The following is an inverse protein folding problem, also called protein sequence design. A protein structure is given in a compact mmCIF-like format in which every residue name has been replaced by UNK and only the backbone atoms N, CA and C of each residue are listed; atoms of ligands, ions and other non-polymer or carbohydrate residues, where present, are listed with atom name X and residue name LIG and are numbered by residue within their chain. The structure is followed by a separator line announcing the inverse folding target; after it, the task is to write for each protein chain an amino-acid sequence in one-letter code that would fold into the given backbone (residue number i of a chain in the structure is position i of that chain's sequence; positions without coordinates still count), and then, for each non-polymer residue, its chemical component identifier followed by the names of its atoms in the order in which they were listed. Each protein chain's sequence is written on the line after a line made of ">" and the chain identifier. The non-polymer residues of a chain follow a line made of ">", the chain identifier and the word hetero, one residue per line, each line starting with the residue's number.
data_IF_257277862828
#
_entry.id   IF_257277862828
#
_cell.length_a   1.000
_cell.length_b   1.000
_cell.length_c   1.000
_cell.angle_alpha   90.00
_cell.angle_beta   90.00
_cell.angle_gamma   90.00
#
_symmetry.space_group_name_H-M   'P 1'
#
loop_
_entity.id
_entity.type
_entity.pdbx_description
1 polymer ?
#
# COMPACT_ATOMS: atom_id res chain seq x y z
N UNK A 1 7.83 16.43 -23.73
CA UNK A 1 9.06 15.81 -22.99
C UNK A 1 8.88 14.89 -23.29
N UNK A 2 10.17 14.32 -23.89
CA UNK A 2 10.35 12.45 -23.62
C UNK A 2 12.21 12.54 -22.95
N UNK A 3 11.86 11.78 -22.04
CA UNK A 3 13.42 11.80 -21.28
C UNK A 3 13.59 10.45 -21.52
N UNK A 4 14.81 10.03 -21.26
CA UNK A 4 15.68 8.86 -21.72
C UNK A 4 16.53 8.44 -20.46
N UNK A 5 16.58 7.37 -20.20
CA UNK A 5 17.49 6.33 -19.36
C UNK A 5 18.00 5.42 -19.37
N UNK A 6 19.36 5.48 -19.43
CA UNK A 6 20.00 3.95 -19.28
C UNK A 6 20.33 3.34 -17.84
N UNK A 7 20.18 2.30 -18.00
CA UNK A 7 20.46 1.43 -16.42
C UNK A 7 20.95 0.51 -16.94
N UNK A 8 22.49 0.47 -15.88
CA UNK A 8 22.85 -0.63 -15.47
C UNK A 8 22.39 -1.68 -14.78
N UNK A 9 22.15 -2.27 -15.06
CA UNK A 9 21.48 -3.85 -14.19
C UNK A 9 22.74 -5.15 -14.34
N UNK A 10 22.86 -6.02 -12.73
CA UNK A 10 23.93 -7.41 -12.98
C UNK A 10 23.95 -7.68 -14.27
N UNK A 11 22.94 -8.23 -14.57
CA UNK A 11 22.89 -9.01 -16.01
C UNK A 11 22.25 -8.36 -16.82
N UNK A 12 21.94 -7.08 -16.99
CA UNK A 12 21.60 -6.21 -18.29
C UNK A 12 21.57 -4.91 -18.65
N UNK A 13 21.77 -4.35 -19.37
CA UNK A 13 21.48 -2.75 -19.61
C UNK A 13 19.73 -2.64 -19.81
N UNK A 14 19.30 -1.68 -19.81
CA UNK A 14 18.18 -1.51 -19.70
C UNK A 14 18.00 0.27 -19.97
N UNK A 15 17.01 0.12 -21.08
CA UNK A 15 16.79 1.39 -21.96
C UNK A 15 15.44 1.79 -21.43
N UNK A 16 14.95 2.91 -20.32
CA UNK A 16 13.96 3.65 -19.88
C UNK A 16 13.45 4.73 -21.00
N UNK A 17 12.08 4.78 -21.73
CA UNK A 17 12.03 6.14 -22.26
C UNK A 17 10.34 6.24 -21.53
N UNK A 18 10.25 7.48 -20.95
CA UNK A 18 9.07 8.37 -20.76
C UNK A 18 8.88 9.48 -21.41
N UNK A 19 7.99 9.09 -22.22
CA UNK A 19 7.06 10.29 -23.12
C UNK A 19 6.16 10.65 -22.57
N UNK A 20 6.22 11.78 -22.21
CA UNK A 20 5.17 13.21 -21.53
C UNK A 20 4.75 14.32 -22.83
N UNK A 21 3.42 14.08 -22.72
CA UNK A 21 2.82 15.08 -23.61
C UNK A 21 1.76 15.84 -22.74
N UNK A 22 1.28 16.96 -23.41
CA UNK A 22 0.36 18.03 -22.71
C UNK A 22 -1.57 17.32 -23.26
N UNK A 23 -2.11 16.84 -22.27
CA UNK A 23 -3.16 16.18 -22.20
C UNK A 23 -3.43 15.05 -22.95
N UNK A 24 -2.11 14.22 -22.95
CA UNK A 24 -2.20 12.80 -23.34
C UNK A 24 -1.20 11.81 -22.28
N UNK A 25 -1.96 10.93 -22.57
CA UNK A 25 -1.30 9.52 -21.28
C UNK A 25 0.19 9.46 -21.55
N UNK A 26 1.24 9.59 -20.14
CA UNK A 26 2.29 9.35 -20.26
C UNK A 26 2.72 7.79 -20.88
N UNK A 27 3.39 7.46 -21.92
CA UNK A 27 3.64 6.94 -22.36
C UNK A 27 5.25 6.34 -21.99
N UNK A 28 5.37 5.22 -21.30
CA UNK A 28 6.65 4.08 -21.36
C UNK A 28 7.31 3.37 -22.03
N UNK A 29 8.32 3.08 -22.23
CA UNK A 29 8.67 2.24 -22.97
C UNK A 29 10.02 1.81 -22.61
N UNK A 30 10.44 -0.08 -22.42
CA UNK A 30 11.90 -0.89 -22.31
C UNK A 30 12.30 -0.72 -23.33
N UNK A 31 13.44 -1.18 -23.52
CA UNK A 31 13.91 -1.17 -24.55
C UNK A 31 12.99 -0.95 -26.06
N UNK A 32 12.94 0.41 -25.99
CA UNK A 32 11.67 0.84 -27.24
C UNK A 32 10.52 -0.08 -27.11
N UNK A 33 10.13 -1.29 -26.65
CA UNK A 33 8.84 -1.43 -26.67
C UNK A 33 8.12 -1.24 -25.22
N UNK A 34 6.88 -0.78 -25.75
CA UNK A 34 6.30 -0.17 -24.91
C UNK A 34 5.59 -0.81 -23.64
N UNK A 35 5.18 -0.49 -22.48
CA UNK A 35 4.64 -0.98 -21.45
C UNK A 35 3.07 -1.46 -21.63
N UNK A 36 2.84 -2.49 -21.83
CA UNK A 36 1.33 -2.69 -21.84
C UNK A 36 0.35 -2.42 -20.43
N UNK A 37 1.32 -2.34 -19.27
CA UNK A 37 0.37 -1.87 -18.57
C UNK A 37 1.72 -1.13 -17.20
N UNK A 38 1.61 0.02 -16.90
CA UNK A 38 2.79 0.83 -16.05
C UNK A 38 3.07 -0.03 -14.54
N UNK A 39 1.73 -0.90 -14.24
CA UNK A 39 2.80 -2.04 -13.25
C UNK A 39 4.09 -2.95 -13.68
N UNK A 40 4.28 -3.18 -15.01
CA UNK A 40 5.52 -3.59 -15.19
C UNK A 40 6.43 -3.22 -15.08
N UNK A 41 6.83 -1.99 -14.83
CA UNK A 41 8.09 -1.22 -14.62
C UNK A 41 8.39 -1.40 -13.25
N UNK A 42 7.59 -1.66 -12.27
CA UNK A 42 7.05 -1.54 -10.70
C UNK A 42 8.71 -2.73 -10.40
N UNK A 43 9.53 -2.39 -9.59
CA UNK A 43 10.58 -3.42 -8.89
C UNK A 43 11.43 -3.46 -10.11
N UNK A 44 11.41 -3.20 -11.58
CA UNK A 44 12.20 -3.56 -12.18
C UNK A 44 13.67 -2.60 -11.89
N UNK A 45 13.81 -1.66 -11.99
CA UNK A 45 14.92 -0.71 -11.19
C UNK A 45 14.44 -0.04 -10.23
N UNK A 46 14.99 -1.02 -8.71
CA UNK A 46 14.24 -0.56 -7.37
C UNK A 46 15.04 0.60 -7.18
N UNK A 47 14.47 1.29 -7.05
CA UNK A 47 15.09 3.27 -6.67
C UNK A 47 14.12 3.29 -5.37
N UNK A 48 15.39 3.81 -4.01
CA UNK A 48 15.08 4.58 -3.14
C UNK A 48 15.18 6.56 -3.70
N UNK A 49 13.88 7.09 -3.05
CA UNK A 49 14.25 8.54 -3.39
C UNK A 49 14.00 8.70 -1.69
N UNK A 50 14.75 10.06 -1.62
CA UNK A 50 14.24 10.62 0.19
C UNK A 50 14.52 12.23 -0.69
N UNK A 51 13.14 12.32 0.22
CA UNK A 51 12.37 14.07 -0.09
C UNK A 51 11.65 14.56 1.25
N UNK A 52 12.06 15.74 0.86
CA UNK A 52 11.40 16.51 2.37
C UNK A 52 9.78 16.30 2.95
N UNK A 53 9.10 16.32 1.64
CA UNK A 53 7.71 15.55 1.64
C UNK A 53 7.17 14.11 2.20
N UNK A 54 8.72 13.29 2.12
CA UNK A 54 8.55 12.15 2.90
C UNK A 54 8.21 12.05 4.59
N UNK A 55 8.00 13.58 5.25
CA UNK A 55 7.41 13.57 6.60
C UNK A 55 6.25 13.56 6.64
N UNK A 56 5.19 13.33 5.51
CA UNK A 56 3.92 12.71 5.55
C UNK A 56 3.62 11.73 5.82
N UNK A 57 4.80 10.60 5.92
CA UNK A 57 4.52 9.42 6.68
C UNK A 57 4.30 8.98 7.52
N UNK A 58 5.10 10.24 8.59
CA UNK A 58 4.91 10.49 10.25
C UNK A 58 3.59 11.24 10.27
N UNK A 59 3.84 12.27 9.94
CA UNK A 59 2.66 13.57 10.31
C UNK A 59 0.98 12.87 9.34
N UNK A 60 0.97 12.15 8.59
CA UNK A 60 -0.06 11.91 7.65
C UNK A 60 -1.12 11.20 8.45
N UNK A 61 -2.11 10.69 7.67
CA UNK A 61 -3.04 9.65 7.90
C UNK A 61 -2.48 8.05 7.15
N UNK A 62 -3.23 7.42 8.04
CA UNK A 62 -2.87 5.98 7.98
C UNK A 62 -3.13 5.37 5.93
N UNK A 63 -3.65 6.39 5.40
CA UNK A 63 -3.45 6.18 3.68
C UNK A 63 -2.19 6.18 3.62
N UNK A 64 -1.60 7.02 3.74
CA UNK A 64 0.14 7.75 3.66
C UNK A 64 1.35 6.69 4.09
N UNK A 65 0.79 6.16 5.19
CA UNK A 65 1.69 4.79 5.65
C UNK A 65 1.53 3.58 4.92
N UNK A 66 0.02 3.66 4.46
CA UNK A 66 -0.50 2.20 3.65
C UNK A 66 0.15 2.22 2.42
N UNK A 67 0.36 3.45 1.59
CA UNK A 67 1.21 3.41 0.36
C UNK A 67 2.43 3.20 0.88
N UNK A 68 3.10 3.92 1.24
CA UNK A 68 4.66 3.72 1.82
C UNK A 68 4.75 2.10 1.53
N UNK A 69 4.22 1.64 2.70
CA UNK A 69 4.40 -0.06 2.96
C UNK A 69 3.67 -0.25 1.50
N UNK A 70 2.15 -0.24 1.00
CA UNK A 70 2.59 -0.74 -0.15
C UNK A 70 3.74 -0.63 -1.51
N UNK A 71 4.05 0.42 -1.90
CA UNK A 71 4.90 0.82 -2.62
C UNK A 71 6.27 0.19 -2.68
N UNK A 72 6.64 0.03 -1.24
CA UNK A 72 8.04 -0.68 -0.66
C UNK A 72 7.70 -1.99 -1.03
N UNK A 73 6.56 -2.67 -0.49
CA UNK A 73 6.74 -4.44 -0.50
C UNK A 73 6.49 -4.72 -2.60
N UNK A 74 5.78 -3.23 -3.24
CA UNK A 74 5.44 -4.02 -4.91
C UNK A 74 6.86 -4.04 -5.60
N UNK A 75 7.84 -3.19 -5.14
CA UNK A 75 9.26 -2.98 -5.87
C UNK A 75 10.08 -4.36 -5.84
N UNK A 76 9.73 -5.60 -4.57
CA UNK A 76 10.36 -6.85 -4.76
C UNK A 76 9.66 -7.91 -4.98
N UNK A 77 8.01 -7.56 -4.68
CA UNK A 77 6.85 -8.86 -4.60
C UNK A 77 5.97 -8.28 -6.32
N UNK A 78 5.96 -8.60 -6.96
CA UNK A 78 5.07 -8.33 -8.14
C UNK A 78 4.12 -9.48 -8.07
N UNK A 79 4.07 -10.19 -6.89
CA UNK A 79 2.72 -11.23 -6.82
C UNK A 79 1.73 -9.98 -5.68
N UNK A 80 2.32 -9.81 -4.57
CA UNK A 80 1.52 -8.70 -4.07
C UNK A 80 1.50 -7.81 -5.03
N UNK A 81 2.20 -6.99 -5.35
CA UNK A 81 1.00 -5.91 -6.95
C UNK A 81 -0.07 -5.90 -7.46
N UNK A 82 0.34 -7.67 -8.14
CA UNK A 82 -1.01 -7.60 -8.42
C UNK A 82 -2.03 -8.21 -7.71
N UNK A 83 -2.39 -8.57 -6.95
CA UNK A 83 -3.48 -9.14 -5.91
C UNK A 83 -3.57 -7.73 -5.02
N UNK A 84 -2.79 -6.90 -4.80
CA UNK A 84 -2.81 -5.49 -4.41
C UNK A 84 -3.95 -4.82 -5.37
N UNK A 85 -3.22 -4.98 -7.11
CA UNK A 85 -4.32 -4.14 -8.12
C UNK A 85 -6.20 -4.72 -8.07
N UNK A 86 -5.63 -5.97 -8.22
CA UNK A 86 -6.89 -6.73 -8.13
C UNK A 86 -8.04 -6.52 -6.68
N UNK A 87 -7.33 -6.55 -5.77
CA UNK A 87 -8.60 -6.42 -4.41
C UNK A 87 -8.95 -4.96 -4.30
N UNK A 88 -8.18 -3.68 -4.86
CA UNK A 88 -8.48 -1.95 -5.28
C UNK A 88 -9.42 -2.36 -5.87
N UNK A 89 -9.60 -2.88 -7.34
CA UNK A 89 -10.89 -3.38 -8.36
C UNK A 89 -12.12 -3.81 -7.38
N UNK A 90 -11.94 -4.94 -6.82
CA UNK A 90 -12.82 -5.60 -6.29
C UNK A 90 -13.86 -4.73 -5.26
N UNK A 91 -12.43 -3.97 -4.52
CA UNK A 91 -13.27 -3.15 -3.34
C UNK A 91 -13.79 -1.45 -3.89
N UNK A 92 -13.81 -1.40 -5.32
CA UNK A 92 -14.48 -0.46 -6.28
C UNK A 92 -15.11 -0.70 -6.59
N UNK A 93 -15.53 -2.22 -7.01
CA UNK A 93 -16.70 -2.69 -6.90
C UNK A 93 -17.69 -3.02 -6.29
N UNK A 94 -17.17 -3.76 -5.26
CA UNK A 94 -18.10 -3.69 -4.01
C UNK A 94 -18.80 -2.07 -3.57
N UNK A 95 -17.59 -1.00 -3.37
CA UNK A 95 -18.56 0.18 -3.23
C UNK A 95 -19.36 0.44 -4.21
N UNK A 96 -18.97 0.46 -5.37
CA UNK A 96 -20.59 1.03 -6.05
C UNK A 96 -21.88 0.39 -6.25
N UNK A 97 -21.37 -1.14 -5.70
CA UNK A 97 -22.75 -1.94 -5.42
C UNK A 97 -23.32 -1.81 -4.00
N UNK A 98 -22.99 -1.39 -3.36
CA UNK A 98 -23.21 -0.73 -1.91
C UNK A 98 -23.84 0.73 -2.14
N UNK A 99 -23.44 1.34 -2.85
CA UNK A 99 -24.20 2.66 -3.33
C UNK A 99 -25.44 2.45 -3.96
N UNK A 100 -24.96 1.17 -5.00
CA UNK A 100 -26.93 1.17 -5.79
C UNK A 100 -27.40 0.64 -4.35
N UNK A 101 -27.81 0.13 -3.18
CA UNK A 101 -28.16 -0.50 -2.22
C UNK A 101 -28.21 -2.12 -3.22
N UNK A 102 -27.23 -2.71 -3.84
CA UNK A 102 -27.28 -4.22 -3.98
C UNK A 102 -27.99 -5.14 -3.16
N UNK A 103 -28.35 -5.76 -3.58
CA UNK A 103 -28.77 -7.54 -2.64
C UNK A 103 -27.25 -7.55 -1.71
N UNK A 104 -27.58 -8.40 -1.03
CA UNK A 104 -26.51 -8.68 0.43
C UNK A 104 -25.66 -9.92 -0.03
N UNK A 105 -26.36 -10.78 -1.16
CA UNK A 105 -25.31 -11.94 -1.25
C UNK A 105 -24.37 -11.43 -2.88
N UNK A 106 -24.92 -10.68 -3.56
CA UNK A 106 -24.08 -9.89 -4.44
C UNK A 106 -22.56 -9.40 -3.85
N UNK A 107 -22.51 -8.66 -2.65
CA UNK A 107 -21.88 -7.91 -2.24
C UNK A 107 -20.87 -9.37 -1.48
N UNK A 108 -21.70 -10.26 -0.76
CA UNK A 108 -20.99 -11.72 -0.02
C UNK A 108 -19.77 -12.43 -1.51
N UNK A 109 -20.36 -12.49 -2.26
CA UNK A 109 -19.51 -12.89 -3.77
C UNK A 109 -18.51 -12.26 -3.86
N UNK A 110 -18.58 -10.69 -4.05
CA UNK A 110 -17.32 -10.57 -4.00
C UNK A 110 -16.72 -10.32 -3.02
N UNK A 111 -16.99 -10.47 -2.19
CA UNK A 111 -16.23 -10.44 -0.46
C UNK A 111 -15.39 -11.48 -0.65
N UNK A 112 -16.23 -12.74 -1.04
CA UNK A 112 -15.41 -13.85 -1.24
C UNK A 112 -14.13 -13.79 -2.15
N UNK A 113 -14.15 -13.32 -3.32
CA UNK A 113 -13.27 -13.18 -4.24
C UNK A 113 -11.91 -12.31 -3.26
N UNK A 114 -12.24 -11.12 -2.53
CA UNK A 114 -11.85 -10.17 -1.67
C UNK A 114 -10.72 -11.02 -0.92
N UNK A 115 -11.23 -11.86 -0.20
CA UNK A 115 -10.79 -12.88 0.89
C UNK A 115 -9.25 -13.16 0.93
N UNK A 116 -9.47 -14.04 -0.31
CA UNK A 116 -8.53 -14.66 -1.01
C UNK A 116 -6.79 -13.87 -1.05
N UNK A 117 -7.30 -12.05 -1.69
CA UNK A 117 -6.22 -11.42 -2.16
C UNK A 117 -6.45 -10.44 -0.63
N UNK A 118 -6.84 -10.22 0.23
CA UNK A 118 -6.29 -9.66 1.27
C UNK A 118 -5.92 -10.38 2.45
N UNK A 119 -5.85 -11.68 2.59
CA UNK A 119 -5.12 -12.74 3.30
C UNK A 119 -3.85 -12.79 2.98
N UNK A 120 -3.22 -12.78 1.58
CA UNK A 120 -1.93 -13.07 1.11
C UNK A 120 -1.41 -11.00 1.22
N UNK A 121 -1.95 -10.09 1.08
CA UNK A 121 -1.60 -8.98 1.27
C UNK A 121 -1.74 -8.21 2.32
N UNK A 122 -2.60 -8.91 3.85
CA UNK A 122 -2.44 -8.60 5.10
C UNK A 122 -0.59 -9.76 5.60
N UNK A 123 -0.85 -11.09 5.14
CA UNK A 123 0.68 -11.87 5.58
C UNK A 123 1.71 -11.12 5.26
N UNK A 124 1.74 -10.68 3.89
CA UNK A 124 2.70 -9.53 3.32
C UNK A 124 3.11 -8.51 3.65
N UNK A 125 2.26 -7.92 4.56
CA UNK A 125 2.45 -6.52 5.16
C UNK A 125 2.88 -6.99 6.98
N UNK A 126 2.42 -7.77 7.25
CA UNK A 126 3.07 -8.82 8.56
C UNK A 126 4.39 -8.91 8.38
N UNK A 127 4.81 -9.91 7.44
CA UNK A 127 6.17 -10.02 6.89
C UNK A 127 7.21 -9.10 6.75
N UNK A 128 6.55 -7.85 6.34
CA UNK A 128 7.18 -6.63 6.01
C UNK A 128 7.49 -5.79 7.16
N UNK A 129 6.99 -5.34 8.14
CA UNK A 129 6.82 -4.82 9.49
C UNK A 129 7.43 -5.86 10.24
N UNK A 130 7.33 -6.86 10.38
CA UNK A 130 8.05 -7.86 11.28
C UNK A 130 9.84 -7.54 10.89
N UNK A 131 10.41 -7.29 9.47
CA UNK A 131 11.21 -6.87 9.55
C UNK A 131 12.14 -5.44 9.28
N UNK A 132 10.99 -4.53 8.81
CA UNK A 132 11.43 -3.18 9.16
C UNK A 132 11.34 -2.41 10.33
N UNK A 133 10.92 -2.60 11.01
CA UNK A 133 10.94 -2.41 12.79
C UNK A 133 12.01 -2.68 13.18
N UNK A 134 12.81 -3.89 13.36
CA UNK A 134 14.10 -4.04 14.15
C UNK A 134 15.24 -2.57 13.18
N UNK A 135 14.96 -2.87 12.13
CA UNK A 135 16.00 -1.90 10.62
C UNK A 135 15.84 -0.28 11.00
N UNK A 136 14.78 0.40 11.31
CA UNK A 136 13.82 1.52 11.74
C UNK A 136 14.52 1.62 12.98
N UNK A 137 14.12 0.84 14.04
CA UNK A 137 14.68 1.11 15.83
C UNK A 137 16.42 0.83 15.33
N UNK A 138 16.91 0.64 14.89
CA UNK A 138 18.54 0.84 15.29
C UNK A 138 18.82 1.71 14.06
N UNK A 139 18.59 2.28 13.13
CA UNK A 139 18.75 3.86 12.74
C UNK A 139 18.45 4.91 13.59
N UNK A 140 17.20 4.51 13.92
CA UNK A 140 16.79 5.87 14.90
C UNK A 140 17.33 5.71 16.46
N UNK A 141 17.95 4.88 16.40
CA UNK A 141 19.01 4.74 17.75
C UNK A 141 20.42 5.45 17.77
N UNK A 142 20.95 5.26 16.64
CA UNK A 142 21.91 5.58 16.04
C UNK A 142 21.78 7.20 16.47
N UNK A 143 20.34 8.14 15.60
CA UNK A 143 20.14 9.57 15.06
C UNK A 143 19.93 9.78 16.55
N UNK A 144 19.42 9.42 17.14
CA UNK A 144 18.67 10.08 18.93
C UNK A 144 19.96 9.71 19.63
N UNK A 145 21.22 9.45 19.29
CA UNK A 145 22.16 8.96 20.23
C UNK A 145 21.54 7.97 21.81
N UNK A 146 20.35 7.41 21.21
CA UNK A 146 19.87 6.37 22.40
C UNK A 146 18.96 7.21 23.18
N UNK A 147 18.61 8.96 23.02
CA UNK A 147 17.74 9.79 23.89
C UNK A 147 16.04 8.92 23.82
N UNK A 148 15.74 8.54 22.98
CA UNK A 148 14.89 8.66 22.74
C UNK A 148 14.56 6.55 21.71
N UNK A 149 13.37 6.08 23.01
CA UNK A 149 12.56 5.10 22.03
C UNK A 149 11.53 5.00 21.42
N UNK A 150 12.04 4.34 20.06
CA UNK A 150 10.85 4.11 19.06
C UNK A 150 10.54 2.97 18.58
N UNK A 151 9.21 2.84 17.96
CA UNK A 151 8.61 1.41 18.24
C UNK A 151 7.34 2.08 16.78
N UNK A 152 6.96 0.94 15.70
CA UNK A 152 5.81 1.03 14.70
C UNK A 152 5.22 -0.61 15.19
N UNK A 153 3.81 -0.34 15.63
CA UNK A 153 2.41 -0.97 15.80
C UNK A 153 1.99 -1.21 14.51
N UNK A 154 1.88 -2.68 13.96
CA UNK A 154 0.70 -2.57 12.58
C UNK A 154 -0.49 -3.19 13.19
N UNK A 155 -1.39 -2.21 12.77
CA UNK A 155 -2.79 -2.43 12.75
C UNK A 155 -3.37 -2.95 11.95
N UNK A 156 -4.18 -3.91 11.97
CA UNK A 156 -5.51 -4.62 11.06
C UNK A 156 -6.19 -5.48 11.47
N UNK A 157 -7.47 -5.66 11.48
CA UNK A 157 -8.97 -6.07 11.61
C UNK A 157 -8.33 -7.32 11.36
N UNK A 158 -7.78 -7.80 10.35
CA UNK A 158 -7.43 -9.43 10.40
C UNK A 158 -6.48 -9.79 10.87
N UNK A 159 -6.01 -8.89 12.00
CA UNK A 159 -5.51 -9.67 13.21
C UNK A 159 -6.33 -10.32 14.24
N UNK A 160 -7.68 -10.40 14.33
CA UNK A 160 -8.76 -10.84 14.84
C UNK A 160 -9.48 -11.88 14.97
N UNK A 161 -9.88 -11.60 13.34
CA UNK A 161 -11.02 -12.26 12.51
C UNK A 161 -10.60 -12.10 11.17
N UNK A 162 -10.57 -13.26 9.97
CA UNK A 162 -10.76 -13.74 8.42
C UNK A 162 -11.67 -12.49 7.74
N UNK A 163 -11.12 -12.06 6.55
CA UNK A 163 -11.74 -11.29 5.97
C UNK A 163 -13.05 -11.26 5.61
N UNK A 164 -13.88 -12.63 5.87
CA UNK A 164 -15.08 -13.00 5.47
C UNK A 164 -15.82 -12.75 6.62
N UNK A 165 -15.48 -13.35 7.64
CA UNK A 165 -16.18 -13.01 8.70
C UNK A 165 -16.13 -11.64 9.06
N UNK A 166 -15.66 -10.51 9.12
CA UNK A 166 -15.34 -9.17 9.05
C UNK A 166 -16.28 -8.59 8.08
N UNK A 167 -16.28 -9.37 6.87
CA UNK A 167 -17.44 -9.00 6.02
C UNK A 167 -18.59 -9.19 5.89
N UNK A 168 -18.77 -10.08 6.38
CA UNK A 168 -19.95 -10.39 6.87
C UNK A 168 -20.92 -10.25 8.08
N UNK A 169 -20.40 -9.75 8.96
CA UNK A 169 -20.20 -8.67 10.16
C UNK A 169 -20.44 -7.15 9.85
N UNK A 170 -19.84 -6.85 9.03
CA UNK A 170 -20.14 -5.49 8.62
C UNK A 170 -20.70 -4.95 7.40
N UNK A 171 -21.77 -6.08 7.06
CA UNK A 171 -22.47 -5.85 5.76
C UNK A 171 -23.70 -4.86 6.03
N UNK A 172 -24.38 -5.06 6.93
CA UNK A 172 -25.40 -4.07 7.37
C UNK A 172 -24.64 -2.71 7.60
N UNK A 173 -24.11 -2.45 8.02
CA UNK A 173 -23.28 -1.20 8.49
C UNK A 173 -22.44 -0.67 6.96
N UNK A 174 -22.38 -1.25 6.17
CA UNK A 174 -21.36 -1.14 5.32
C UNK A 174 -22.56 -0.67 4.10
N UNK A 175 -23.75 -1.16 4.00
CA UNK A 175 -24.96 -1.08 2.96
C UNK A 175 -25.53 0.48 3.33
N UNK A 176 -25.53 0.56 5.08
CA UNK A 176 -25.61 2.14 5.48
C UNK A 176 -24.45 2.93 5.37
N UNK A 177 -23.40 3.00 5.27
CA UNK A 177 -22.37 3.95 5.18
C UNK A 177 -22.08 4.04 3.36
N UNK A 178 -22.55 2.95 2.93
CA UNK A 178 -22.47 2.96 1.27
C UNK A 178 -21.00 2.64 0.76
N UNK A 179 -20.40 2.21 1.70
CA UNK A 179 -18.54 1.38 1.21
C UNK A 179 -18.33 0.87 2.26
N UNK A 180 -16.86 0.34 1.80
CA UNK A 180 -16.63 -0.79 2.32
C UNK A 180 -16.10 -0.56 4.20
N UNK A 181 -15.95 -1.12 5.03
CA UNK A 181 -15.73 -0.44 6.17
C UNK A 181 -14.74 -1.45 7.11
N UNK A 182 -14.43 -2.80 6.60
CA UNK A 182 -13.45 -3.41 7.00
C UNK A 182 -12.88 -4.03 6.01
N UNK A 183 -11.53 -4.79 6.42
CA UNK A 183 -10.51 -5.34 5.24
C UNK A 183 -9.01 -4.39 5.21
N UNK A 184 -7.58 -4.64 4.50
CA UNK A 184 -7.03 -4.34 4.44
C UNK A 184 -7.03 -3.14 3.47
N UNK A 185 -7.63 -2.45 2.98
CA UNK A 185 -7.80 -1.26 2.92
C UNK A 185 -7.77 -0.54 4.17
N UNK A 186 -8.33 -0.57 5.29
CA UNK A 186 -8.27 0.58 6.55
C UNK A 186 -7.03 -0.20 7.59
N UNK A 187 -6.03 -1.06 7.47
CA UNK A 187 -4.92 -0.77 7.90
C UNK A 187 -4.06 -0.06 8.74
N UNK A 188 -3.13 0.55 9.27
CA UNK A 188 -2.37 1.54 9.86
C UNK A 188 -0.76 0.63 10.60
N UNK A 189 -0.25 1.66 9.90
CA UNK A 189 1.01 1.44 11.32
C UNK A 189 1.06 2.67 11.95
N UNK A 190 1.33 2.52 13.03
CA UNK A 190 1.03 3.60 14.53
C UNK A 190 2.63 3.60 14.74
N UNK A 191 3.24 4.66 14.59
CA UNK A 191 4.68 5.19 15.05
C UNK A 191 4.71 5.55 16.47
N UNK A 192 5.46 5.17 17.25
CA UNK A 192 5.04 5.65 18.74
C UNK A 192 6.67 6.19 19.15
N UNK A 193 6.99 7.12 20.37
CA UNK A 193 7.73 7.29 20.57
C UNK A 193 7.40 7.43 22.30
N UNK A 194 8.63 6.37 23.05
CA UNK A 194 8.70 6.46 24.68
C UNK A 194 7.29 5.82 24.93
N UNK A 195 6.39 4.57 24.27
CA UNK A 195 5.53 3.93 24.10
C UNK A 195 3.93 4.36 24.03
N UNK A 196 4.12 5.32 23.65
CA UNK A 196 2.88 6.59 23.13
C UNK A 196 3.25 6.83 21.63
N UNK A 197 1.56 6.82 21.18
CA UNK A 197 1.59 7.00 19.23
C UNK A 197 1.97 8.37 19.39
N UNK A 198 2.44 8.67 17.99
CA UNK A 198 2.88 10.27 17.65
C UNK A 198 1.61 10.20 17.38
N UNK A 199 1.03 11.21 17.94
CA UNK A 199 -0.53 11.96 17.60
C UNK A 199 0.30 13.18 16.94
N UNK A 200 -0.58 13.67 16.04
CA UNK A 200 -0.31 14.71 15.95
C UNK A 200 -0.78 16.01 16.89
N UNK A 201 0.70 16.26 17.31
CA UNK A 201 0.64 17.83 18.10
C UNK A 201 0.29 18.96 16.81
N UNK A 202 -1.38 18.75 17.03
CA UNK A 202 -2.02 19.99 16.50
C UNK A 202 -1.92 21.09 17.63
N UNK A 203 -1.04 21.46 18.40
CA UNK A 203 -1.54 22.40 19.28
C UNK A 203 0.05 23.76 18.89
N UNK A 204 0.34 24.73 17.86
CA UNK A 204 -0.10 26.08 17.88
C UNK A 204 -0.79 26.17 16.74
#
# INVERSE_FOLDING_TARGET
>A
MMLKGEYQLPDSLETIHCGVQKQAKKVFKRNDKPYQKFSEHIGLIPLVMVAPADITIIIGGSEERRKFMDSVISQYDRLYLKKLVAYNNLLTKRNKLLKQKSQRDLLLIISEQMAVLANYIYDKRQDFTRQIIPIFQKYYKEISAGKEVVDIAYESQLNTANFMELATQSIEKDCILGHTSAGVHRDNLIFQLSGYPIRKEGSQ
#
